data_IF_039094229090
#
_entry.id   IF_039094229090
#
_cell.length_a   1.000
_cell.length_b   1.000
_cell.length_c   1.000
_cell.angle_alpha   90.00
_cell.angle_beta   90.00
_cell.angle_gamma   90.00
#
_symmetry.space_group_name_H-M   'P 1'
#
loop_
_entity.id
_entity.type
_entity.pdbx_description
1 polymer ?
#
# COMPACT_ATOMS: atom_id res chain seq x y z
N UNK A 1 22.94 -23.28 -21.95
CA UNK A 1 21.62 -24.04 -22.62
C UNK A 1 21.72 -25.73 -22.41
N UNK A 2 20.06 -25.98 -21.92
CA UNK A 2 19.73 -26.55 -21.71
C UNK A 2 19.75 -27.45 -19.98
N UNK A 3 18.60 -27.39 -19.42
CA UNK A 3 17.75 -28.31 -18.98
C UNK A 3 16.53 -27.90 -18.12
N UNK A 4 15.70 -28.24 -19.33
CA UNK A 4 14.49 -28.06 -18.72
C UNK A 4 13.79 -29.38 -18.16
N UNK A 5 13.02 -28.82 -17.36
CA UNK A 5 11.83 -29.46 -16.75
C UNK A 5 12.17 -31.44 -16.26
N UNK A 6 11.98 -31.09 -14.76
CA UNK A 6 10.99 -32.52 -14.54
C UNK A 6 10.50 -32.68 -13.11
N UNK A 7 9.32 -31.37 -12.38
CA UNK A 7 8.89 -31.65 -11.14
C UNK A 7 7.47 -32.60 -11.46
N UNK A 8 7.40 -33.65 -11.00
CA UNK A 8 5.43 -34.45 -10.95
C UNK A 8 4.78 -33.93 -9.96
N UNK A 9 3.77 -34.11 -10.81
CA UNK A 9 2.30 -34.22 -10.23
C UNK A 9 1.65 -34.86 -9.37
N UNK A 10 1.65 -34.15 -7.86
CA UNK A 10 0.94 -34.85 -6.82
C UNK A 10 -0.31 -35.67 -7.50
N UNK A 11 -0.88 -36.77 -6.78
CA UNK A 11 -2.15 -37.01 -7.04
C UNK A 11 -3.53 -36.26 -6.29
N UNK A 12 -4.19 -36.35 -7.30
CA UNK A 12 -5.50 -35.66 -6.41
C UNK A 12 -6.49 -36.98 -5.64
N UNK A 13 -6.82 -36.15 -4.25
CA UNK A 13 -7.58 -36.75 -3.37
C UNK A 13 -9.41 -36.52 -3.76
N UNK A 14 -10.55 -37.90 -3.78
CA UNK A 14 -11.07 -37.36 -3.68
C UNK A 14 -12.17 -37.05 -2.44
N UNK A 15 -13.16 -36.25 -2.64
CA UNK A 15 -14.15 -35.65 -1.97
C UNK A 15 -15.63 -35.73 -2.07
N UNK A 16 -16.38 -36.78 -0.83
CA UNK A 16 -17.49 -37.05 -0.98
C UNK A 16 -18.28 -35.75 -0.27
N UNK A 17 -19.54 -35.81 -1.23
CA UNK A 17 -20.61 -35.28 -1.06
C UNK A 17 -21.41 -35.22 0.42
N UNK A 18 -21.70 -33.70 0.64
CA UNK A 18 -22.57 -33.60 1.87
C UNK A 18 -23.66 -33.43 0.97
N UNK A 19 -25.09 -33.55 2.25
CA UNK A 19 -26.27 -33.46 1.88
C UNK A 19 -26.57 -31.83 1.25
N UNK A 20 -27.42 -31.99 0.20
CA UNK A 20 -28.45 -30.33 -0.06
C UNK A 20 -29.45 -29.96 1.03
N UNK A 21 -29.69 -29.37 1.56
CA UNK A 21 -31.48 -28.84 2.00
C UNK A 21 -31.68 -27.67 0.89
N UNK A 22 -33.37 -28.14 0.92
CA UNK A 22 -33.77 -27.15 -0.41
C UNK A 22 -34.70 -26.25 0.39
N UNK A 23 -34.83 -25.04 -0.24
CA UNK A 23 -35.52 -23.93 0.36
C UNK A 23 -35.59 -22.84 -0.86
N UNK A 24 -36.88 -22.76 -1.79
CA UNK A 24 -37.24 -21.50 -2.08
C UNK A 24 -36.96 -20.93 -3.75
N UNK A 25 -37.50 -21.27 -4.83
CA UNK A 25 -37.66 -21.05 -5.96
C UNK A 25 -38.81 -20.16 -6.14
N UNK A 26 -37.94 -18.85 -6.68
CA UNK A 26 -38.97 -17.40 -7.14
C UNK A 26 -38.02 -16.98 -8.67
N UNK A 27 -39.11 -17.06 -9.47
CA UNK A 27 -38.55 -16.99 -10.95
C UNK A 27 -37.82 -15.67 -11.41
N UNK A 28 -36.73 -16.11 -12.37
CA UNK A 28 -36.08 -14.64 -13.28
C UNK A 28 -36.37 -15.33 -14.44
N UNK A 29 -36.63 -14.58 -15.61
CA UNK A 29 -36.78 -14.27 -16.66
C UNK A 29 -35.30 -14.83 -17.25
N UNK A 30 -35.75 -15.33 -18.60
CA UNK A 30 -34.34 -15.78 -19.27
C UNK A 30 -34.13 -14.83 -20.40
N UNK A 31 -33.06 -13.70 -20.11
CA UNK A 31 -32.40 -12.93 -21.11
C UNK A 31 -31.37 -12.14 -20.60
N UNK A 32 -29.98 -12.97 -20.14
CA UNK A 32 -29.01 -12.03 -19.32
C UNK A 32 -28.00 -12.39 -19.56
N UNK A 33 -27.00 -11.99 -20.54
CA UNK A 33 -25.80 -12.90 -20.96
C UNK A 33 -24.47 -12.95 -19.27
N UNK A 34 -24.92 -13.90 -19.20
CA UNK A 34 -23.76 -14.52 -18.06
C UNK A 34 -22.32 -14.41 -18.14
N UNK A 35 -21.60 -12.91 -17.32
CA UNK A 35 -20.87 -12.94 -17.51
C UNK A 35 -20.46 -13.59 -16.27
N UNK A 36 -18.77 -14.17 -16.54
CA UNK A 36 -18.34 -14.96 -15.48
C UNK A 36 -18.18 -14.35 -14.26
N UNK A 37 -18.84 -14.92 -13.16
CA UNK A 37 -17.91 -14.33 -11.83
C UNK A 37 -16.69 -14.56 -11.56
N UNK A 38 -15.72 -14.81 -12.13
CA UNK A 38 -14.54 -13.99 -11.36
C UNK A 38 -15.03 -13.19 -10.40
N UNK A 39 -14.41 -14.19 -9.08
CA UNK A 39 -14.52 -13.55 -7.58
C UNK A 39 -14.92 -11.90 -7.61
N UNK A 40 -15.66 -11.26 -7.74
CA UNK A 40 -15.45 -9.93 -7.52
C UNK A 40 -15.39 -10.35 -5.84
N UNK A 41 -14.50 -9.44 -5.50
CA UNK A 41 -14.22 -8.82 -4.09
C UNK A 41 -15.26 -8.30 -3.82
N UNK A 42 -15.89 -8.00 -2.57
CA UNK A 42 -16.78 -6.92 -2.27
C UNK A 42 -16.21 -5.67 -2.56
N UNK A 43 -17.09 -4.65 -3.06
CA UNK A 43 -17.35 -3.19 -3.34
C UNK A 43 -16.32 -2.99 -2.18
N UNK A 44 -15.01 -2.71 -2.40
CA UNK A 44 -14.16 -2.03 -1.15
C UNK A 44 -14.43 -0.75 -0.72
N UNK A 45 -15.00 -0.03 -1.65
CA UNK A 45 -16.72 1.09 -1.49
C UNK A 45 -17.37 0.89 -0.15
N UNK A 46 -17.88 -0.14 -0.63
CA UNK A 46 -18.98 -0.51 0.76
C UNK A 46 -17.93 -1.27 2.11
N UNK A 47 -17.46 -1.14 2.18
CA UNK A 47 -16.03 -2.10 3.48
C UNK A 47 -15.76 -0.86 4.17
N UNK A 48 -16.32 -0.98 5.73
CA UNK A 48 -16.02 0.14 6.53
C UNK A 48 -14.80 -0.45 7.29
N UNK A 49 -14.38 0.21 8.29
CA UNK A 49 -13.29 -0.55 9.10
C UNK A 49 -13.92 -1.11 9.96
N UNK A 50 -12.82 -2.54 10.41
CA UNK A 50 -13.15 -3.46 11.49
C UNK A 50 -12.64 -2.87 12.84
N UNK A 51 -13.59 -3.76 13.87
CA UNK A 51 -12.70 -3.30 15.86
C UNK A 51 -11.11 -3.05 15.74
N UNK A 52 -10.27 -3.84 14.85
CA UNK A 52 -9.36 -3.90 14.72
C UNK A 52 -8.43 -2.54 14.75
N UNK A 53 -8.97 -1.92 13.17
CA UNK A 53 -8.30 -1.40 12.35
C UNK A 53 -8.97 0.66 13.46
N UNK A 54 -9.85 0.53 14.53
CA UNK A 54 -10.35 1.23 15.33
C UNK A 54 -9.59 1.06 16.50
N UNK A 55 -8.99 -0.29 16.89
CA UNK A 55 -8.02 -0.07 18.13
C UNK A 55 -6.94 0.35 17.62
N UNK A 56 -6.37 -0.42 16.72
CA UNK A 56 -5.24 0.67 16.50
C UNK A 56 -5.01 1.87 16.45
N UNK A 57 -6.27 2.72 15.57
CA UNK A 57 -5.81 3.63 15.78
C UNK A 57 -5.99 4.54 17.20
N UNK A 58 -7.43 4.05 17.98
CA UNK A 58 -6.72 4.46 19.42
C UNK A 58 -5.86 4.01 19.98
N UNK A 59 -5.17 2.81 19.82
CA UNK A 59 -3.64 2.92 20.22
C UNK A 59 -2.21 3.81 19.87
N UNK A 60 -3.03 4.07 18.88
CA UNK A 60 -1.66 5.36 18.11
C UNK A 60 -2.07 6.81 18.85
N UNK A 61 -3.04 7.12 19.17
CA UNK A 61 -3.67 8.18 19.33
C UNK A 61 -3.25 8.59 20.92
N UNK A 62 -3.47 7.41 21.75
CA UNK A 62 -2.65 7.13 22.77
C UNK A 62 -1.44 6.57 23.02
N UNK A 63 -0.23 6.49 22.25
CA UNK A 63 0.85 6.49 22.35
C UNK A 63 1.61 5.45 22.08
N UNK A 64 0.57 4.57 22.53
CA UNK A 64 1.10 2.75 22.62
C UNK A 64 1.75 2.30 21.34
N UNK A 65 1.22 2.61 20.48
CA UNK A 65 1.70 2.37 18.67
C UNK A 65 1.96 3.55 18.46
N UNK A 66 3.06 3.39 17.78
CA UNK A 66 4.26 4.36 16.82
C UNK A 66 3.78 4.41 15.36
N UNK A 67 3.67 3.44 14.91
CA UNK A 67 3.64 3.36 13.33
C UNK A 67 3.03 2.13 12.71
N UNK A 68 2.01 1.98 12.08
CA UNK A 68 1.36 1.23 11.36
C UNK A 68 2.37 0.90 9.96
N UNK A 69 2.37 -0.34 9.69
CA UNK A 69 2.98 -0.69 7.58
C UNK A 69 1.45 -1.61 7.89
N UNK A 70 0.84 -1.33 6.73
CA UNK A 70 0.25 -2.36 5.62
C UNK A 70 0.74 -2.50 4.55
N UNK A 71 -0.20 -3.98 4.28
CA UNK A 71 -0.36 -4.52 2.67
C UNK A 71 -1.49 -4.47 2.87
N UNK A 72 -2.63 -3.98 3.09
CA UNK A 72 -4.44 -3.86 2.46
C UNK A 72 -3.86 -2.52 1.35
N UNK A 73 -4.68 -2.92 0.66
CA UNK A 73 -5.06 -1.78 -0.28
C UNK A 73 -6.26 -0.99 -0.32
N UNK A 74 -7.02 -1.64 0.71
CA UNK A 74 -8.49 -1.39 0.81
C UNK A 74 -8.61 0.24 1.43
N UNK A 75 -7.96 0.60 1.89
CA UNK A 75 -7.96 1.85 2.39
C UNK A 75 -8.20 2.43 3.87
N UNK A 76 -8.39 1.02 4.05
CA UNK A 76 -9.62 1.01 5.72
C UNK A 76 -8.28 1.83 6.73
N UNK A 77 -7.56 1.75 7.06
CA UNK A 77 -6.86 2.59 7.94
C UNK A 77 -6.87 3.92 7.99
N UNK A 78 -7.06 4.51 6.52
CA UNK A 78 -6.96 6.08 6.40
C UNK A 78 -8.44 6.21 6.15
N UNK A 79 -9.13 5.63 5.93
CA UNK A 79 -11.11 5.77 6.67
C UNK A 79 -10.99 5.35 8.36
N UNK A 80 -10.06 4.85 8.93
CA UNK A 80 -10.31 4.94 10.09
C UNK A 80 -10.28 6.31 10.80
N UNK A 81 -9.45 6.85 9.95
CA UNK A 81 -8.83 8.35 10.65
C UNK A 81 -7.50 8.48 11.49
N UNK A 82 -6.84 7.15 10.86
CA UNK A 82 -5.77 6.82 10.95
C UNK A 82 -5.12 8.14 10.77
N UNK A 83 -3.43 8.65 11.47
CA UNK A 83 -2.97 9.72 10.68
C UNK A 83 -2.16 9.23 10.19
N UNK A 84 -1.42 9.61 8.64
CA UNK A 84 -1.10 9.63 7.64
C UNK A 84 0.52 9.33 7.91
N UNK A 85 1.11 10.35 8.39
CA UNK A 85 2.20 10.44 9.29
C UNK A 85 2.57 9.35 9.75
N UNK A 86 1.68 8.37 10.75
CA UNK A 86 1.75 7.16 11.37
C UNK A 86 1.31 5.96 10.41
N UNK A 87 1.19 5.94 8.95
CA UNK A 87 1.14 5.21 8.13
C UNK A 87 2.12 4.62 7.37
N UNK A 88 2.23 3.38 6.43
CA UNK A 88 2.82 3.50 5.69
C UNK A 88 2.02 2.06 5.12
N UNK A 89 1.45 1.63 3.70
CA UNK A 89 0.69 1.62 2.80
C UNK A 89 1.90 0.99 1.83
N UNK A 90 2.32 -0.20 2.01
CA UNK A 90 3.50 -0.73 1.19
C UNK A 90 3.41 -0.86 -0.09
N UNK A 91 1.89 -1.17 -0.42
CA UNK A 91 1.32 -1.82 -1.96
C UNK A 91 0.45 -1.07 -2.62
N UNK A 92 0.23 0.03 -1.85
CA UNK A 92 -0.88 0.96 -2.29
C UNK A 92 -2.27 1.19 -1.60
N UNK A 93 -2.78 2.17 -2.40
CA UNK A 93 -3.96 2.69 -1.64
C UNK A 93 -5.60 2.39 -3.44
N UNK A 94 -6.19 2.06 -3.13
CA UNK A 94 -7.16 2.08 -4.19
C UNK A 94 -8.04 3.07 -4.14
N UNK A 95 -8.35 4.12 -3.02
CA UNK A 95 -8.39 5.64 -3.08
C UNK A 95 -7.46 7.05 -3.87
N UNK A 96 -5.99 6.21 -3.96
CA UNK A 96 -5.13 7.04 -4.42
C UNK A 96 -5.09 6.96 -5.62
N UNK A 97 -4.59 8.05 -6.45
CA UNK A 97 -3.73 8.37 -8.00
C UNK A 97 -2.92 9.11 -7.49
N UNK A 98 -1.70 9.11 -8.58
CA UNK A 98 -0.85 9.89 -8.23
C UNK A 98 -0.69 10.54 -9.97
N UNK A 99 -0.23 11.81 -10.06
CA UNK A 99 -0.29 12.67 -11.18
C UNK A 99 1.27 12.01 -12.08
N UNK A 100 1.58 12.02 -12.94
CA UNK A 100 2.91 11.20 -13.82
C UNK A 100 3.60 12.94 -13.85
N UNK A 101 2.92 13.72 -13.92
CA UNK A 101 3.63 15.54 -14.85
C UNK A 101 4.33 16.16 -13.58
N UNK A 102 3.12 16.03 -12.33
CA UNK A 102 3.30 16.94 -11.11
C UNK A 102 3.51 16.54 -9.75
N UNK A 103 3.54 14.98 -9.66
CA UNK A 103 3.85 13.96 -8.60
C UNK A 103 2.82 14.18 -7.60
N UNK A 104 1.74 15.59 -7.77
CA UNK A 104 0.63 15.10 -7.15
C UNK A 104 -0.16 14.04 -6.61
N UNK A 105 -0.39 13.61 -5.67
CA UNK A 105 -1.57 12.49 -4.48
C UNK A 105 -2.37 13.16 -4.83
N UNK A 106 -3.65 12.55 -4.96
CA UNK A 106 -5.37 12.78 -5.47
C UNK A 106 -6.00 11.63 -4.60
N UNK A 107 -6.76 12.01 -4.20
CA UNK A 107 -7.27 11.51 -3.05
C UNK A 107 -9.22 11.38 -3.36
N UNK A 108 -9.43 9.98 -3.92
CA UNK A 108 -10.79 9.46 -4.51
C UNK A 108 -11.60 9.06 -4.01
N UNK A 109 -12.75 9.04 -3.76
CA UNK A 109 -14.05 8.92 -2.34
C UNK A 109 -14.50 7.14 -3.80
N UNK A 110 -13.85 6.37 -4.49
CA UNK A 110 -14.09 5.44 -5.65
C UNK A 110 -12.59 4.45 -5.42
N UNK A 111 -13.04 3.57 -6.22
CA UNK A 111 -12.49 2.54 -6.28
C UNK A 111 -11.31 3.15 -7.80
N UNK A 112 -9.91 4.12 -7.60
CA UNK A 112 -9.19 4.07 -8.89
C UNK A 112 -8.65 2.81 -9.69
N UNK A 113 -8.55 2.28 -8.97
CA UNK A 113 -8.01 0.71 -9.48
C UNK A 113 -8.46 -0.09 -10.53
N UNK A 114 -9.56 -0.29 -10.30
CA UNK A 114 -10.98 -0.58 -10.63
C UNK A 114 -10.86 -1.67 -12.29
N UNK A 115 -9.59 -0.93 -13.32
CA UNK A 115 -9.78 -1.23 -14.59
C UNK A 115 -8.36 -1.07 -14.97
N UNK A 116 -7.34 -0.73 -13.67
CA UNK A 116 -5.87 -0.84 -13.46
C UNK A 116 -5.16 -2.09 -13.79
N UNK A 117 -4.12 -2.53 -13.96
CA UNK A 117 -3.23 -3.91 -13.50
C UNK A 117 -1.71 -3.73 -14.08
N UNK A 118 -1.15 -5.09 -13.94
CA UNK A 118 0.33 -5.11 -14.28
C UNK A 118 0.79 -4.12 -15.40
N UNK A 119 1.46 -3.55 -15.00
CA UNK A 119 2.06 -2.22 -16.31
C UNK A 119 1.24 -1.44 -16.66
N UNK A 120 0.25 -1.42 -16.12
CA UNK A 120 -1.02 -0.67 -16.72
C UNK A 120 -1.39 0.57 -16.04
N UNK A 121 -1.11 1.60 -15.54
CA UNK A 121 -1.65 1.88 -13.97
C UNK A 121 -2.04 3.51 -14.46
N UNK A 122 -2.27 3.45 -15.65
CA UNK A 122 -2.99 4.89 -16.06
C UNK A 122 -4.51 4.99 -15.78
N UNK A 123 -4.97 5.81 -14.98
CA UNK A 123 -6.44 6.10 -15.01
C UNK A 123 -7.25 6.49 -16.20
N UNK A 124 -6.68 7.42 -17.14
CA UNK A 124 -7.31 8.33 -18.07
C UNK A 124 -7.66 9.40 -17.85
N UNK A 125 -7.29 10.14 -16.78
CA UNK A 125 -7.80 10.99 -15.83
C UNK A 125 -6.92 12.67 -16.36
N UNK A 126 -7.26 13.54 -15.95
CA UNK A 126 -6.38 14.75 -15.88
C UNK A 126 -6.30 15.17 -14.66
N UNK A 127 -4.97 15.42 -14.14
CA UNK A 127 -4.98 15.85 -13.12
C UNK A 127 -5.53 17.48 -12.68
N UNK A 128 -6.50 17.10 -11.41
CA UNK A 128 -6.92 18.67 -11.37
C UNK A 128 -6.28 19.67 -10.68
N UNK A 129 -5.13 19.25 -9.92
CA UNK A 129 -4.01 20.17 -9.45
C UNK A 129 -2.93 20.65 -10.89
N UNK A 130 -2.69 19.67 -11.92
CA UNK A 130 -2.19 20.81 -13.16
C UNK A 130 -3.24 21.61 -13.78
N UNK A 131 -4.50 20.70 -13.82
CA UNK A 131 -5.31 21.78 -14.29
C UNK A 131 -5.76 23.26 -13.77
N UNK A 132 -5.64 23.62 -12.48
CA UNK A 132 -5.77 24.55 -11.85
C UNK A 132 -4.44 25.20 -12.19
N UNK A 133 -3.36 24.48 -12.19
CA UNK A 133 -1.79 25.73 -12.03
C UNK A 133 -2.34 26.00 -13.81
N UNK A 134 -2.17 25.18 -14.84
CA UNK A 134 -2.17 25.14 -16.55
C UNK A 134 -3.41 25.05 -16.53
N UNK A 135 -4.10 25.69 -17.16
CA UNK A 135 -5.28 25.28 -17.70
C UNK A 135 -5.53 24.92 -19.06
N UNK A 136 -4.66 25.95 -19.96
CA UNK A 136 -4.68 26.09 -20.89
C UNK A 136 -4.32 24.38 -21.48
N UNK A 137 -2.55 23.91 -21.16
CA UNK A 137 -1.84 22.53 -21.76
C UNK A 137 -2.92 21.77 -21.12
N UNK A 138 -3.91 21.77 -19.95
CA UNK A 138 -4.12 20.19 -19.65
C UNK A 138 -5.82 20.56 -20.46
N UNK A 139 -6.13 21.42 -21.18
CA UNK A 139 -7.24 21.29 -21.75
C UNK A 139 -6.83 21.04 -23.36
N UNK A 140 -5.56 21.24 -23.85
CA UNK A 140 -5.35 20.74 -25.27
C UNK A 140 -4.82 19.07 -24.78
N UNK A 141 -4.38 18.98 -23.55
CA UNK A 141 -4.38 17.24 -23.62
C UNK A 141 -5.38 16.93 -22.94
N UNK A 142 -6.89 17.45 -22.69
CA UNK A 142 -7.83 16.65 -22.62
C UNK A 142 -8.54 16.68 -24.41
N UNK A 143 -8.89 17.56 -24.50
CA UNK A 143 -8.93 17.54 -26.70
C UNK A 143 -8.06 16.55 -27.34
N UNK A 144 -6.81 16.66 -26.95
CA UNK A 144 -6.15 15.63 -27.63
C UNK A 144 -6.22 14.21 -27.16
N UNK A 145 -6.71 13.86 -26.08
CA UNK A 145 -7.11 12.77 -25.83
C UNK A 145 -8.46 12.71 -26.44
N UNK A 146 -9.62 13.22 -26.20
CA UNK A 146 -10.79 12.59 -26.28
C UNK A 146 -11.19 12.39 -28.29
N UNK A 147 -10.33 13.53 -28.93
CA UNK A 147 -9.52 13.11 -30.65
C UNK A 147 -9.22 11.75 -30.79
N UNK A 148 -8.10 11.70 -29.92
CA UNK A 148 -7.63 10.26 -29.85
C UNK A 148 -8.71 8.80 -29.87
N UNK A 149 -9.42 9.11 -28.66
CA UNK A 149 -10.13 8.32 -28.21
C UNK A 149 -11.19 7.98 -28.93
N UNK A 150 -12.10 8.88 -29.87
CA UNK A 150 -13.00 8.82 -31.11
C UNK A 150 -12.56 7.96 -32.20
N UNK A 151 -11.23 8.69 -32.46
CA UNK A 151 -10.44 7.76 -33.33
C UNK A 151 -10.27 6.28 -33.36
N UNK A 152 -9.94 5.92 -32.32
CA UNK A 152 -9.72 4.56 -31.71
C UNK A 152 -11.05 3.83 -31.93
N UNK A 153 -12.04 4.43 -30.83
CA UNK A 153 -13.84 3.83 -31.26
C UNK A 153 -14.24 3.71 -32.45
N UNK A 154 -14.01 4.61 -33.73
CA UNK A 154 -14.18 4.81 -34.96
C UNK A 154 -13.59 3.23 -35.47
N UNK A 155 -12.42 3.19 -35.51
CA UNK A 155 -11.13 2.54 -35.83
C UNK A 155 -12.05 0.72 -35.64
N UNK A 156 -12.59 0.56 -34.15
CA UNK A 156 -13.01 -0.73 -34.25
C UNK A 156 -14.48 -1.54 -34.23
N UNK A 157 -15.18 -0.27 -35.02
CA UNK A 157 -16.54 -0.75 -34.74
C UNK A 157 -17.79 -0.25 -33.49
N UNK A 158 -16.64 -0.46 -32.42
CA UNK A 158 -17.25 -0.45 -31.65
C UNK A 158 -18.11 0.57 -30.69
N UNK A 159 -19.09 1.25 -31.48
CA UNK A 159 -19.49 2.45 -30.86
C UNK A 159 -20.41 2.06 -29.52
N UNK A 160 -20.71 2.71 -28.57
CA UNK A 160 -21.63 3.39 -27.61
C UNK A 160 -21.49 2.54 -26.66
N UNK A 161 -20.69 1.48 -25.91
CA UNK A 161 -21.14 1.10 -24.56
C UNK A 161 -20.23 1.55 -23.47
N UNK A 162 -20.52 2.01 -22.40
CA UNK A 162 -20.20 2.91 -21.25
C UNK A 162 -19.09 2.19 -20.83
N UNK A 163 -18.34 0.82 -21.44
CA UNK A 163 -17.48 0.48 -21.05
C UNK A 163 -15.83 0.23 -22.01
N UNK A 164 -16.87 0.58 -22.67
CA UNK A 164 -15.67 0.79 -24.20
C UNK A 164 -14.96 1.81 -24.02
N UNK A 165 -15.82 2.97 -23.80
CA UNK A 165 -15.30 4.39 -23.78
C UNK A 165 -14.54 4.25 -22.69
N UNK A 166 -14.68 3.74 -21.56
CA UNK A 166 -13.63 4.11 -20.40
C UNK A 166 -12.53 3.43 -20.65
N UNK A 167 -12.77 1.89 -21.42
CA UNK A 167 -11.30 0.70 -21.72
C UNK A 167 -10.45 1.75 -22.98
N UNK A 168 -11.21 2.65 -23.70
CA UNK A 168 -10.94 3.34 -24.94
C UNK A 168 -10.05 4.27 -24.71
N UNK A 169 -10.48 5.16 -23.67
CA UNK A 169 -9.80 6.29 -22.72
C UNK A 169 -8.50 6.32 -22.49
N UNK A 170 -8.81 4.88 -21.59
CA UNK A 170 -7.43 4.50 -20.50
C UNK A 170 -6.27 3.74 -21.61
N UNK A 171 -6.87 3.05 -22.78
CA UNK A 171 -5.74 3.08 -23.49
C UNK A 171 -4.66 4.16 -24.48
N UNK A 172 -5.62 5.22 -25.03
CA UNK A 172 -5.24 5.92 -25.49
C UNK A 172 -4.31 6.92 -24.68
N UNK A 173 -4.84 7.14 -23.52
CA UNK A 173 -3.94 7.97 -22.10
C UNK A 173 -2.86 7.51 -21.89
N UNK A 174 -2.62 5.61 -21.76
CA UNK A 174 -1.34 5.20 -21.86
C UNK A 174 -0.69 4.72 -23.09
N UNK A 175 -0.89 5.42 -24.07
CA UNK A 175 -0.24 5.52 -25.05
C UNK A 175 0.18 7.30 -25.00
N UNK A 176 -0.40 8.34 -25.03
CA UNK A 176 0.02 9.71 -24.84
C UNK A 176 1.02 9.94 -23.55
N UNK A 177 0.77 8.88 -22.52
CA UNK A 177 1.61 9.00 -21.34
C UNK A 177 3.01 8.89 -21.71
N UNK A 178 3.54 7.66 -22.48
CA UNK A 178 4.70 7.37 -23.11
C UNK A 178 5.18 8.29 -24.27
N UNK A 179 4.63 9.28 -24.61
CA UNK A 179 4.86 10.09 -26.14
C UNK A 179 5.41 11.63 -25.55
N UNK A 180 4.62 11.86 -24.51
CA UNK A 180 5.37 13.38 -24.22
C UNK A 180 6.69 14.05 -23.38
N UNK A 181 7.62 12.08 -23.77
CA UNK A 181 8.93 11.83 -22.78
C UNK A 181 10.37 12.39 -23.98
N UNK A 182 9.86 12.90 -25.43
CA UNK A 182 10.60 13.10 -26.10
C UNK A 182 11.43 14.05 -26.94
N UNK A 183 10.96 15.37 -25.74
CA UNK A 183 11.95 16.58 -26.52
C UNK A 183 12.23 17.03 -25.14
N UNK A 184 13.93 17.07 -25.19
CA UNK A 184 14.90 17.98 -24.44
C UNK A 184 15.20 19.23 -24.72
N UNK A 185 14.00 20.32 -24.44
CA UNK A 185 14.14 21.59 -24.17
C UNK A 185 14.41 22.44 -23.13
N UNK A 186 15.59 22.65 -22.97
CA UNK A 186 15.56 23.20 -21.34
C UNK A 186 15.11 25.03 -21.33
N UNK A 187 13.43 24.85 -21.33
CA UNK A 187 12.50 25.50 -21.30
C UNK A 187 12.10 25.29 -19.73
N UNK A 188 11.85 26.07 -18.67
CA UNK A 188 11.73 26.05 -17.30
C UNK A 188 10.25 26.12 -16.96
N UNK A 189 9.00 26.30 -18.26
CA UNK A 189 7.72 26.67 -18.46
C UNK A 189 6.51 25.53 -18.76
N UNK A 190 7.38 24.14 -19.99
CA UNK A 190 6.34 23.51 -20.53
C UNK A 190 6.25 21.71 -19.35
N UNK A 191 5.41 21.28 -19.71
CA UNK A 191 5.38 19.65 -18.77
C UNK A 191 6.37 19.18 -19.42
N UNK A 192 7.17 18.23 -18.27
CA UNK A 192 8.14 17.25 -19.03
C UNK A 192 7.26 15.65 -19.28
N UNK A 193 6.08 15.78 -18.84
CA UNK A 193 5.02 14.73 -18.85
C UNK A 193 3.74 15.19 -18.74
N UNK A 194 2.77 14.27 -19.58
CA UNK A 194 1.42 14.57 -19.55
C UNK A 194 0.85 14.65 -18.75
N UNK A 195 0.07 15.79 -17.74
CA UNK A 195 -0.16 15.77 -16.72
C UNK A 195 -2.10 14.54 -16.48
N UNK A 196 -1.79 13.27 -16.82
CA UNK A 196 -2.32 12.33 -16.81
C UNK A 196 -1.97 11.50 -15.05
N UNK A 197 -3.17 10.97 -14.51
CA UNK A 197 -3.25 10.52 -13.43
C UNK A 197 -3.16 8.84 -13.70
N UNK A 198 -2.25 8.39 -12.45
CA UNK A 198 -2.11 6.62 -12.69
C UNK A 198 -2.10 6.29 -10.98
N UNK A 199 -3.24 5.55 -10.88
CA UNK A 199 -2.95 4.40 -9.48
C UNK A 199 -1.82 4.31 -9.51
N UNK A 200 -1.50 3.73 -7.56
CA UNK A 200 -0.13 3.62 -6.69
C UNK A 200 -0.56 2.05 -6.26
N UNK A 201 -1.60 1.32 -6.88
CA UNK A 201 -0.99 -0.42 -6.37
C UNK A 201 0.10 -1.04 -6.92
N UNK A 202 0.62 -1.24 -5.88
CA UNK A 202 1.35 -2.47 -6.32
C UNK A 202 0.58 -4.24 -6.77
N UNK A 203 0.68 -3.89 -8.18
CA UNK A 203 -0.01 -5.69 -8.75
C UNK A 203 0.90 -6.71 -8.44
N UNK A 204 -0.30 -7.98 -8.25
CA UNK A 204 0.92 -8.83 -7.90
C UNK A 204 1.35 -9.77 -9.77
N UNK A 205 2.75 -9.97 -8.68
CA UNK A 205 4.04 -9.89 -9.71
C UNK A 205 4.33 -8.72 -10.56
N UNK A 206 4.00 -7.50 -9.62
CA UNK A 206 5.37 -6.32 -9.95
C UNK A 206 6.32 -6.61 -9.26
N UNK A 207 7.34 -5.66 -9.61
CA UNK A 207 8.48 -5.18 -8.72
C UNK A 207 7.82 -4.11 -7.59
N UNK A 208 8.23 -4.16 -6.70
CA UNK A 208 8.32 -3.54 -5.56
C UNK A 208 8.48 -1.92 -5.64
N UNK A 209 7.55 -1.04 -5.50
CA UNK A 209 7.92 0.35 -5.88
C UNK A 209 8.92 0.65 -6.70
N UNK A 210 8.83 1.25 -7.39
CA UNK A 210 9.85 2.38 -8.01
C UNK A 210 10.50 3.46 -7.15
N UNK A 211 11.59 3.83 -7.12
CA UNK A 211 12.04 5.22 -6.54
C UNK A 211 11.29 6.53 -6.60
N UNK A 212 10.87 6.30 -7.67
CA UNK A 212 10.14 7.40 -7.54
C UNK A 212 8.35 7.89 -6.80
N UNK A 213 8.15 6.46 -6.50
CA UNK A 213 7.00 6.53 -5.71
C UNK A 213 7.04 6.19 -3.98
N UNK A 214 8.46 5.76 -3.44
CA UNK A 214 8.64 5.55 -2.71
C UNK A 214 7.97 6.28 -1.34
N UNK A 215 7.64 7.75 -1.18
CA UNK A 215 6.91 8.71 -0.60
C UNK A 215 5.53 8.25 -0.71
N UNK A 216 4.90 7.49 -1.22
CA UNK A 216 3.57 7.51 -1.46
C UNK A 216 3.43 6.17 -0.60
N UNK A 217 3.98 5.09 -0.52
CA UNK A 217 3.75 4.41 0.29
C UNK A 217 4.65 4.06 1.89
N UNK A 218 5.52 5.58 1.86
CA UNK A 218 6.27 5.90 3.03
C UNK A 218 6.94 5.32 3.27
N UNK A 219 7.79 4.21 2.77
CA UNK A 219 9.17 3.47 2.82
C UNK A 219 9.79 3.94 3.72
N UNK A 220 10.36 5.13 3.78
CA UNK A 220 11.32 5.84 4.42
C UNK A 220 10.72 5.82 5.81
N UNK A 221 9.35 6.14 6.47
CA UNK A 221 8.97 5.73 7.38
C UNK A 221 8.34 4.69 8.17
N UNK A 222 8.30 3.56 7.26
CA UNK A 222 8.30 2.38 8.01
C UNK A 222 9.92 1.94 8.33
N UNK A 223 10.86 2.51 7.76
CA UNK A 223 12.29 1.77 7.69
C UNK A 223 12.60 3.26 9.31
N UNK A 224 12.05 4.02 9.49
CA UNK A 224 12.90 4.83 10.73
C UNK A 224 11.89 4.50 11.55
N UNK A 225 10.63 3.84 11.72
CA UNK A 225 10.01 3.06 13.33
C UNK A 225 10.58 2.05 13.01
N UNK A 226 10.97 1.22 12.37
CA UNK A 226 11.43 -0.36 12.78
C UNK A 226 13.00 -0.31 13.47
N UNK A 227 13.74 1.05 12.75
CA UNK A 227 15.52 0.94 12.80
C UNK A 227 15.81 2.34 13.48
N UNK A 228 14.60 2.94 14.04
CA UNK A 228 15.22 4.58 14.17
C UNK A 228 15.46 5.37 13.12
N UNK A 229 15.35 6.93 13.71
CA UNK A 229 15.48 7.84 12.40
C UNK A 229 17.16 8.22 12.70
N UNK A 230 17.62 8.35 13.95
CA UNK A 230 19.28 8.82 13.48
C UNK A 230 19.70 7.74 12.56
N UNK A 231 19.27 6.24 13.05
CA UNK A 231 20.34 5.25 12.25
C UNK A 231 20.15 5.46 10.38
N UNK A 232 18.56 5.68 10.14
CA UNK A 232 18.53 5.40 8.54
C UNK A 232 19.22 6.78 8.31
N UNK A 233 19.07 7.95 8.99
CA UNK A 233 19.36 9.37 8.18
C UNK A 233 21.30 8.99 8.04
N UNK A 234 21.93 8.08 9.27
CA UNK A 234 23.33 7.61 8.90
C UNK A 234 23.55 6.90 7.93
N UNK A 235 22.86 5.50 7.64
CA UNK A 235 22.72 5.03 6.66
C UNK A 235 22.17 5.68 5.46
N UNK A 236 21.45 6.46 4.88
CA UNK A 236 21.55 7.73 3.89
C UNK A 236 22.47 8.60 3.31
N UNK A 237 23.61 9.14 4.63
CA UNK A 237 24.49 10.18 4.25
C UNK A 237 25.47 8.80 3.68
N UNK A 238 25.62 8.03 4.83
CA UNK A 238 26.95 7.12 4.43
C UNK A 238 26.79 6.88 2.47
N UNK A 239 25.77 6.35 2.07
CA UNK A 239 25.08 5.25 0.34
C UNK A 239 25.16 6.84 -0.11
N UNK A 240 24.91 8.43 0.42
CA UNK A 240 25.18 9.35 -1.05
C UNK A 240 27.25 9.99 -0.77
N UNK A 241 27.54 9.67 0.64
CA UNK A 241 29.03 10.43 0.53
C UNK A 241 30.11 9.08 0.54
N UNK A 242 30.71 8.73 -0.78
CA UNK A 242 31.10 7.60 -1.18
C UNK A 242 32.52 7.70 0.13
N UNK A 243 33.14 8.34 0.39
CA UNK A 243 33.66 9.03 1.26
C UNK A 243 34.33 9.10 2.99
N UNK A 244 33.40 9.13 3.42
CA UNK A 244 33.32 8.35 5.17
C UNK A 244 32.40 7.80 5.58
N UNK A 245 33.02 6.68 6.03
CA UNK A 245 31.70 5.84 6.61
C UNK A 245 32.36 6.12 8.07
N UNK A 246 30.90 6.75 8.87
CA UNK A 246 30.79 7.45 10.32
C UNK A 246 30.77 5.91 11.12
N UNK A 247 32.47 5.85 12.28
CA UNK A 247 32.63 5.28 12.70
C UNK A 247 31.41 4.24 13.76
N UNK A 248 30.30 4.74 13.74
CA UNK A 248 28.89 4.46 14.57
C UNK A 248 28.24 3.71 13.51
N UNK A 249 28.53 3.56 12.36
CA UNK A 249 27.60 2.61 11.56
C UNK A 249 28.36 1.62 11.94
N UNK A 250 29.34 1.10 12.81
CA UNK A 250 29.63 -0.72 12.73
C UNK A 250 28.96 -1.36 13.68
N UNK A 251 27.96 -1.08 13.28
CA UNK A 251 26.81 -1.85 14.18
C UNK A 251 25.90 -2.43 13.14
N UNK A 252 25.21 -4.17 13.09
CA UNK A 252 24.63 -4.75 12.77
C UNK A 252 23.48 -4.49 11.11
N UNK A 253 22.54 -3.88 12.43
CA UNK A 253 21.67 -3.12 11.67
C UNK A 253 21.99 -2.49 10.58
N UNK A 254 22.64 -1.54 10.89
CA UNK A 254 23.37 -0.74 9.56
C UNK A 254 23.82 -1.50 8.30
N UNK A 255 25.16 -2.12 8.91
CA UNK A 255 25.30 -3.07 7.80
C UNK A 255 24.37 -3.98 7.27
N UNK A 256 23.07 -4.53 7.20
CA UNK A 256 22.36 -4.97 6.80
C UNK A 256 21.25 -4.48 5.86
N UNK A 257 21.15 -2.84 6.58
CA UNK A 257 20.21 -1.99 5.33
C UNK A 257 21.44 -1.21 4.02
N UNK A 258 22.56 -0.89 4.64
CA UNK A 258 23.96 -0.57 4.08
C UNK A 258 24.13 -2.10 2.64
N UNK A 259 24.19 -3.46 3.47
CA UNK A 259 24.31 -4.44 2.27
C UNK A 259 23.09 -4.50 1.32
N UNK A 260 21.84 -4.26 1.39
CA UNK A 260 20.90 -4.14 0.48
C UNK A 260 20.84 -3.47 -0.73
N UNK A 261 21.11 -4.70 -1.92
CA UNK A 261 21.61 -3.25 -3.60
C UNK A 261 20.09 -2.57 -3.65
N UNK A 262 18.69 -2.95 -2.92
CA UNK A 262 17.51 -2.33 -2.47
C UNK A 262 17.59 -1.06 -2.10
N UNK A 263 18.40 -1.11 -0.71
CA UNK A 263 17.90 -0.10 -0.28
C UNK A 263 18.88 1.07 -0.62
N UNK A 264 20.00 0.56 -1.27
CA UNK A 264 20.77 1.63 -1.93
C UNK A 264 20.10 2.17 -2.91
N UNK A 265 19.11 1.00 -3.78
CA UNK A 265 18.50 1.87 -4.90
C UNK A 265 17.38 2.91 -4.78
N UNK A 266 17.02 2.80 -3.63
CA UNK A 266 15.75 3.48 -3.07
C UNK A 266 16.69 4.54 -2.18
N UNK A 267 17.42 4.66 -1.70
CA UNK A 267 18.15 6.01 -0.86
C UNK A 267 17.72 7.78 -1.94
N UNK A 268 18.06 7.51 -3.17
CA UNK A 268 17.33 8.98 -4.08
C UNK A 268 16.17 9.15 -3.93
N UNK A 269 15.26 7.53 -3.44
CA UNK A 269 14.06 8.26 -3.38
C UNK A 269 13.42 8.91 -2.09
N UNK A 270 14.02 8.58 -0.87
CA UNK A 270 14.06 9.23 0.12
C UNK A 270 14.90 10.77 0.30
N UNK A 271 13.60 11.84 0.56
CA UNK A 271 13.80 12.87 -0.14
C UNK A 271 14.21 13.29 1.72
N UNK A 272 15.53 13.81 1.55
CA UNK A 272 15.82 13.75 3.02
C UNK A 272 15.84 15.25 3.65
N UNK A 273 15.26 16.15 2.53
CA UNK A 273 14.09 17.79 2.70
C UNK A 273 13.50 17.93 3.15
N UNK A 274 12.43 16.94 3.44
CA UNK A 274 11.18 17.51 4.13
C UNK A 274 11.32 16.68 5.89
N UNK A 275 12.05 15.88 6.50
CA UNK A 275 11.89 16.16 7.57
C UNK A 275 12.05 17.37 8.67
N UNK A 276 10.96 17.79 9.28
CA UNK A 276 11.34 18.97 9.81
C UNK A 276 12.07 18.19 10.91
N UNK A 277 13.13 19.06 11.24
CA UNK A 277 14.08 18.37 12.88
C UNK A 277 12.92 18.99 13.92
N UNK A 278 12.08 19.70 13.93
CA UNK A 278 11.06 20.14 14.42
C UNK A 278 9.45 18.82 15.06
N UNK A 279 9.89 17.74 14.12
CA UNK A 279 9.09 16.09 15.30
C UNK A 279 9.54 16.27 16.38
N UNK A 280 9.44 17.08 17.37
CA UNK A 280 9.65 16.72 18.92
C UNK A 280 9.41 15.37 19.38
N UNK A 281 9.27 14.37 18.75
CA UNK A 281 8.95 12.84 19.02
C UNK A 281 10.51 12.12 19.42
N UNK A 282 11.23 12.15 20.85
CA UNK A 282 12.21 11.60 20.87
C UNK A 282 12.10 9.68 20.94
N UNK A 283 11.08 9.47 20.42
CA UNK A 283 10.97 7.93 20.34
C UNK A 283 11.40 7.73 18.85
N UNK A 284 11.09 8.72 17.75
CA UNK A 284 11.29 8.06 16.11
C UNK A 284 12.99 7.83 16.28
N UNK A 285 13.49 8.48 16.66
CA UNK A 285 15.18 8.11 17.10
C UNK A 285 15.52 6.94 17.65
N UNK A 286 14.68 6.23 18.66
CA UNK A 286 14.78 4.71 18.56
C UNK A 286 14.59 3.89 17.79
N UNK A 287 15.09 2.61 17.66
CA UNK A 287 14.96 1.59 17.09
C UNK A 287 13.24 1.16 17.88
N UNK A 288 12.53 -0.14 17.20
CA UNK A 288 11.25 -0.16 17.68
C UNK A 288 12.08 -1.68 18.63
N UNK A 289 10.90 -1.75 20.05
CA UNK A 289 11.54 -2.53 21.39
C UNK A 289 10.18 -3.46 20.83
N UNK A 290 9.10 -3.35 20.27
CA UNK A 290 8.29 -4.88 19.67
C UNK A 290 7.63 -4.53 18.89
N UNK A 291 7.49 -5.55 18.09
CA UNK A 291 6.76 -5.72 16.57
C UNK A 291 5.34 -6.18 16.92
N UNK A 292 4.25 -5.95 16.70
CA UNK A 292 3.41 -6.86 16.64
C UNK A 292 2.41 -7.01 14.99
N UNK A 293 2.26 -8.19 14.65
CA UNK A 293 2.05 -8.61 13.76
C UNK A 293 0.13 -9.53 13.75
N UNK A 294 -0.79 -8.72 12.93
CA UNK A 294 -1.80 -8.46 13.17
C UNK A 294 -2.35 -9.19 11.38
N UNK A 295 -2.91 -10.32 11.25
CA UNK A 295 -3.35 -10.91 10.28
C UNK A 295 -3.20 -11.26 9.80
N UNK A 296 -1.72 -10.89 9.35
CA UNK A 296 -1.07 -11.40 7.99
C UNK A 296 -0.35 -12.96 8.23
N UNK A 297 -0.32 -13.68 6.63
CA UNK A 297 0.68 -14.69 6.77
C UNK A 297 1.98 -14.57 6.41
N UNK A 298 2.52 -13.27 5.79
CA UNK A 298 3.72 -12.48 5.88
C UNK A 298 4.19 -13.05 4.68
N UNK A 299 3.73 -13.56 3.63
CA UNK A 299 3.71 -14.59 2.53
C UNK A 299 4.67 -13.60 1.86
N UNK A 300 4.24 -12.38 1.40
CA UNK A 300 4.85 -11.15 0.89
C UNK A 300 5.59 -10.60 1.79
N UNK A 301 5.25 -9.96 2.69
CA UNK A 301 6.29 -9.30 3.48
C UNK A 301 7.87 -9.78 4.06
N UNK A 302 7.61 -11.26 4.09
CA UNK A 302 9.05 -11.96 4.42
C UNK A 302 10.37 -11.48 2.97
N UNK A 303 9.72 -10.52 2.46
CA UNK A 303 10.58 -10.42 0.99
C UNK A 303 11.14 -8.97 1.38
N UNK A 304 10.31 -8.49 2.52
CA UNK A 304 10.96 -6.91 3.04
C UNK A 304 11.79 -6.93 4.17
N UNK A 305 12.68 -7.05 3.68
CA UNK A 305 14.10 -7.67 4.59
C UNK A 305 14.66 -6.53 5.99
N UNK A 306 14.17 -5.03 5.09
CA UNK A 306 14.28 -3.73 5.71
C UNK A 306 13.32 -3.56 6.62
N UNK A 307 12.24 -4.10 6.70
CA UNK A 307 11.05 -4.17 8.05
C UNK A 307 11.24 -5.20 9.30
N UNK A 308 12.32 -5.93 8.98
CA UNK A 308 12.83 -6.77 9.71
C UNK A 308 14.14 -6.37 11.21
N UNK A 309 14.39 -6.03 12.34
CA UNK A 309 14.92 -6.11 12.83
C UNK A 309 16.38 -7.30 12.96
N UNK A 310 17.52 -6.92 13.00
CA UNK A 310 18.27 -8.05 13.24
C UNK A 310 18.39 -8.67 14.81
N UNK A 311 18.72 -10.09 14.92
CA UNK A 311 18.21 -10.48 16.45
C UNK A 311 16.71 -11.14 16.92
N UNK A 312 16.10 -10.86 15.54
CA UNK A 312 15.11 -11.27 15.83
C UNK A 312 14.55 -13.15 16.11
N UNK A 313 14.21 -13.34 17.51
CA UNK A 313 14.41 -14.85 17.86
C UNK A 313 14.11 -15.02 19.20
N UNK A 314 13.94 -16.38 19.50
CA UNK A 314 14.15 -17.16 20.91
C UNK A 314 15.11 -17.24 20.88
N UNK A 315 15.91 -16.76 22.05
CA UNK A 315 16.82 -17.83 22.86
C UNK A 315 16.43 -19.06 23.32
N UNK A 316 16.68 -20.07 22.25
CA UNK A 316 16.74 -21.73 22.52
C UNK A 316 17.75 -21.77 23.34
N UNK A 317 17.60 -21.74 24.39
CA UNK A 317 18.31 -22.11 25.51
C UNK A 317 18.96 -23.78 25.13
N UNK A 318 19.74 -23.93 24.48
CA UNK A 318 20.06 -25.06 24.74
C UNK A 318 21.54 -24.52 24.88
N UNK A 319 22.23 -24.59 26.22
CA UNK A 319 23.38 -24.76 27.28
C UNK A 319 24.10 -25.66 25.75
N UNK A 320 24.83 -24.28 24.64
CA UNK A 320 26.00 -24.92 24.84
C UNK A 320 26.98 -23.99 25.87
N UNK A 321 27.99 -24.68 26.48
CA UNK A 321 28.50 -24.29 27.33
C UNK A 321 30.10 -23.84 26.86
N UNK A 322 30.61 -22.58 26.83
CA UNK A 322 31.47 -22.30 26.17
C UNK A 322 31.46 -21.89 24.98
N UNK A 323 31.16 -20.54 24.32
CA UNK A 323 31.83 -18.89 23.88
C UNK A 323 31.40 -17.84 24.92
N UNK A 324 32.61 -17.23 25.92
CA UNK A 324 31.83 -15.72 26.41
C UNK A 324 32.31 -15.08 25.68
N UNK A 325 31.43 -14.49 24.68
CA UNK A 325 31.71 -13.28 24.27
C UNK A 325 30.54 -12.33 24.17
N UNK A 326 31.00 -11.11 25.21
CA UNK A 326 29.65 -10.27 25.62
C UNK A 326 28.48 -9.93 25.21
N UNK A 327 27.38 -10.97 25.47
CA UNK A 327 26.00 -11.12 24.91
C UNK A 327 25.43 -9.55 25.58
N UNK A 328 25.07 -8.39 24.37
CA UNK A 328 23.97 -7.57 25.16
C UNK A 328 22.85 -8.02 25.29
N UNK A 329 22.79 -7.80 26.68
CA UNK A 329 21.31 -8.20 27.57
C UNK A 329 20.00 -8.57 27.02
N UNK A 330 19.45 -9.41 27.26
CA UNK A 330 18.41 -9.73 26.00
C UNK A 330 17.29 -8.58 26.62
N UNK A 331 17.53 -7.51 27.13
CA UNK A 331 16.71 -6.22 27.65
C UNK A 331 17.05 -5.23 25.96
N UNK A 332 18.01 -5.02 25.06
CA UNK A 332 17.72 -4.37 24.04
C UNK A 332 17.41 -5.20 22.72
N UNK A 333 16.89 -6.20 22.92
CA UNK A 333 16.57 -7.04 21.40
C UNK A 333 15.08 -6.72 21.20
N UNK A 334 14.59 -6.26 19.93
CA UNK A 334 13.58 -6.45 19.72
C UNK A 334 12.33 -7.60 19.67
N UNK A 335 11.20 -7.89 19.92
CA UNK A 335 10.30 -8.61 20.51
C UNK A 335 9.67 -8.71 19.33
N UNK A 336 8.85 -10.04 18.77
CA UNK A 336 7.97 -9.72 18.02
C UNK A 336 7.15 -11.26 18.47
N UNK A 337 5.90 -10.42 18.34
CA UNK A 337 4.47 -10.73 18.87
C UNK A 337 3.22 -10.76 17.19
N UNK A 338 2.83 -12.13 17.07
CA UNK A 338 2.29 -12.95 15.85
C UNK A 338 0.89 -12.90 16.24
N UNK A 339 -0.13 -12.61 16.09
CA UNK A 339 -1.35 -12.75 15.62
C UNK A 339 -1.84 -12.99 14.90
N UNK A 340 -2.49 -14.43 14.40
CA UNK A 340 -3.14 -14.49 12.92
C UNK A 340 -3.81 -16.07 13.73
N UNK A 341 -4.86 -16.01 12.39
CA UNK A 341 -5.43 -17.47 12.52
C UNK A 341 -4.43 -18.73 11.78
N UNK A 342 -4.55 -18.43 11.32
CA UNK A 342 -3.13 -19.75 10.19
C UNK A 342 -1.34 -19.23 10.39
N UNK A 343 -0.52 -20.05 10.69
CA UNK A 343 0.75 -20.31 10.12
C UNK A 343 1.24 -19.54 9.40
N UNK A 344 2.26 -18.52 10.18
CA UNK A 344 2.98 -17.75 9.48
C UNK A 344 4.48 -18.07 8.85
N UNK A 345 5.47 -17.71 8.11
CA UNK A 345 6.15 -17.66 7.63
C UNK A 345 7.65 -17.49 9.11
N UNK A 346 6.99 -16.92 9.77
CA UNK A 346 8.07 -16.23 10.82
C UNK A 346 7.63 -16.64 11.96
N UNK A 347 6.68 -17.30 12.50
CA UNK A 347 6.17 -18.42 13.48
C UNK A 347 7.71 -18.64 14.47
N UNK A 348 8.58 -18.99 14.10
CA UNK A 348 9.99 -19.86 14.44
C UNK A 348 10.54 -18.25 14.80
N UNK A 349 10.62 -17.74 14.43
CA UNK A 349 11.30 -15.88 15.34
C UNK A 349 10.31 -14.94 16.20
N UNK A 350 9.20 -15.52 16.43
CA UNK A 350 8.19 -14.94 17.28
C UNK A 350 8.56 -15.37 18.68
N UNK A 351 8.45 -14.34 19.76
CA UNK A 351 8.28 -14.23 21.17
C UNK A 351 6.96 -14.88 21.41
N UNK A 352 5.67 -14.70 20.96
CA UNK A 352 4.67 -14.97 21.46
C UNK A 352 3.54 -15.09 19.78
N UNK A 353 2.86 -16.09 19.76
CA UNK A 353 2.56 -16.29 18.52
C UNK A 353 0.71 -16.92 19.25
N UNK A 354 -0.20 -16.13 19.00
CA UNK A 354 -1.21 -15.97 18.86
C UNK A 354 -2.37 -17.06 17.97
N UNK A 355 -3.03 -17.76 18.02
CA UNK A 355 -4.19 -17.95 16.80
C UNK A 355 -5.26 -18.16 16.86
N UNK A 356 -5.11 -16.52 16.82
CA UNK A 356 -7.19 -15.88 17.42
C UNK A 356 -7.41 -15.11 16.18
N UNK A 357 -8.73 -14.64 16.07
CA UNK A 357 -9.44 -13.56 15.72
C UNK A 357 -8.78 -12.23 16.04
N UNK A 358 -8.38 -11.35 15.32
CA UNK A 358 -7.20 -9.64 15.65
C UNK A 358 -8.23 -8.75 16.22
N UNK A 359 -9.91 -9.05 16.23
CA UNK A 359 -10.89 -8.34 16.96
C UNK A 359 -10.88 -9.01 18.07
N UNK A 360 -10.98 -10.06 18.48
CA UNK A 360 -11.21 -10.75 19.80
C UNK A 360 -9.90 -10.49 20.74
N UNK A 361 -9.07 -10.34 20.46
CA UNK A 361 -7.23 -10.11 20.97
C UNK A 361 -7.55 -9.11 21.77
N UNK A 362 -7.71 -8.36 20.36
CA UNK A 362 -7.56 -6.31 20.64
C UNK A 362 -8.87 -5.74 21.43
N UNK A 363 -10.25 -6.78 21.39
CA UNK A 363 -10.99 -6.26 22.34
C UNK A 363 -10.52 -6.66 23.74
N UNK A 364 -9.59 -7.61 24.17
CA UNK A 364 -9.29 -8.40 25.28
C UNK A 364 -8.02 -7.54 25.88
N UNK A 365 -6.99 -7.00 25.21
CA UNK A 365 -6.01 -5.54 25.25
C UNK A 365 -6.42 -4.54 25.47
N UNK A 366 -8.01 -3.70 24.44
CA UNK A 366 -8.16 -2.78 25.11
C UNK A 366 -8.74 -2.62 25.81
N UNK A 367 -9.81 -3.40 26.31
CA UNK A 367 -10.79 -3.21 27.94
C UNK A 367 -10.36 -4.24 28.52
N UNK A 368 -9.61 -5.21 28.84
CA UNK A 368 -8.86 -5.87 30.39
C UNK A 368 -8.12 -5.31 30.66
N UNK A 369 -6.38 -5.16 29.40
CA UNK A 369 -5.45 -4.73 29.81
C UNK A 369 -5.34 -3.22 29.88
N UNK A 370 -5.79 -2.66 29.04
CA UNK A 370 -5.39 -1.17 28.50
C UNK A 370 -6.53 -0.05 29.77
N UNK A 371 -7.93 -0.35 29.36
CA UNK A 371 -8.83 0.01 29.72
C UNK A 371 -9.15 1.47 29.07
N UNK A 372 -8.80 1.01 27.56
CA UNK A 372 -8.97 2.00 26.64
C UNK A 372 -10.18 1.72 26.00
N UNK A 373 -11.36 2.80 25.70
CA UNK A 373 -12.49 2.71 25.30
C UNK A 373 -11.94 2.54 23.67
N UNK A 374 -12.59 1.72 22.16
CA UNK A 374 -12.23 1.91 21.35
C UNK A 374 -13.38 2.72 20.69
N UNK A 375 -13.34 4.18 20.01
CA UNK A 375 -14.13 4.32 19.27
C UNK A 375 -14.89 3.80 18.12
N UNK A 376 -16.36 3.66 17.70
CA UNK A 376 -17.40 3.24 16.88
C UNK A 376 -16.71 4.03 15.75
N UNK A 377 -16.14 3.13 14.75
CA UNK A 377 -16.44 4.51 13.13
C UNK A 377 -17.37 5.23 13.03
N UNK A 378 -17.54 6.50 12.74
CA UNK A 378 -18.35 7.70 12.15
C UNK A 378 -17.94 7.58 10.88
N UNK A 379 -18.24 7.31 9.90
CA UNK A 379 -17.86 8.30 8.25
C UNK A 379 -17.83 9.18 8.01
N UNK A 380 -18.75 10.28 8.64
CA UNK A 380 -19.19 11.51 8.47
C UNK A 380 -17.63 12.70 9.57
N UNK A 381 -17.04 11.97 10.12
CA UNK A 381 -16.12 12.48 11.32
C UNK A 381 -15.12 11.65 11.03
N UNK A 382 -14.57 10.35 10.81
CA UNK A 382 -13.24 10.32 10.88
C UNK A 382 -12.79 10.12 9.60
N UNK A 383 -13.47 9.33 7.98
CA UNK A 383 -13.75 9.27 6.83
C UNK A 383 -12.35 10.49 6.27
N UNK A 384 -11.50 10.31 5.90
CA UNK A 384 -10.97 11.49 5.56
C UNK A 384 -11.18 11.73 3.80
N UNK A 385 -11.89 9.92 3.19
CA UNK A 385 -12.52 10.22 2.16
C UNK A 385 -13.60 10.91 1.73
N UNK A 386 -14.12 11.44 2.77
CA UNK A 386 -15.81 12.37 2.76
C UNK A 386 -15.08 13.43 2.40
N UNK A 387 -14.35 13.85 3.43
CA UNK A 387 -14.09 15.53 2.89
C UNK A 387 -13.03 15.60 2.31
N UNK A 388 -11.92 14.93 1.89
CA UNK A 388 -10.90 15.52 1.41
C UNK A 388 -10.52 14.81 -0.07
N UNK A 389 -11.49 13.71 -0.25
CA UNK A 389 -11.67 13.19 -1.89
C UNK A 389 -12.00 14.35 -2.83
N UNK A 390 -11.44 14.65 -4.06
CA UNK A 390 -11.98 15.64 -4.72
C UNK A 390 -12.51 14.52 -6.25
N UNK A 391 -13.59 15.44 -6.21
CA UNK A 391 -14.82 14.61 -7.01
C UNK A 391 -14.32 14.70 -8.56
N UNK A 392 -14.76 13.29 -9.14
CA UNK A 392 -15.06 13.91 -11.08
C UNK A 392 -15.48 14.89 -11.26
N UNK A 393 -15.12 15.77 -12.78
CA UNK A 393 -15.60 16.40 -13.27
C UNK A 393 -16.64 15.47 -13.95
N UNK A 394 -17.71 16.03 -14.50
CA UNK A 394 -18.88 15.24 -15.30
C UNK A 394 -18.32 14.93 -16.69
N UNK A 395 -17.19 15.88 -17.13
CA UNK A 395 -16.67 14.77 -18.14
C UNK A 395 -15.97 13.98 -17.77
N UNK A 396 -15.06 13.35 -17.13
CA UNK A 396 -14.66 12.65 -16.29
C UNK A 396 -15.28 11.63 -15.63
N UNK A 397 -16.60 11.69 -15.57
CA UNK A 397 -17.46 10.43 -15.41
C UNK A 397 -17.42 8.72 -15.81
N UNK A 398 -16.98 9.11 -16.91
CA UNK A 398 -17.02 8.23 -18.34
C UNK A 398 -15.86 7.09 -17.92
N UNK A 399 -14.57 7.69 -16.79
CA UNK A 399 -13.68 7.06 -16.79
C UNK A 399 -13.53 5.50 -15.21
N UNK A 400 -15.09 5.63 -14.72
CA UNK A 400 -15.12 4.84 -14.09
C UNK A 400 -16.08 3.52 -13.81
N UNK A 401 -16.66 2.69 -13.52
CA UNK A 401 -17.41 1.86 -13.58
C UNK A 401 -18.12 1.45 -12.17
N UNK A 402 -17.46 2.23 -11.02
CA UNK A 402 -17.81 1.70 -9.73
C UNK A 402 -18.42 3.54 -8.86
N UNK A 403 -19.59 3.22 -8.47
CA UNK A 403 -19.62 4.79 -7.53
C UNK A 403 -18.90 4.85 -6.48
N UNK A 404 -19.34 5.91 -5.92
CA UNK A 404 -18.39 6.57 -4.93
C UNK A 404 -19.22 5.95 -3.57
N UNK A 405 -18.01 5.90 -2.46
CA UNK A 405 -18.31 5.31 -1.44
C UNK A 405 -20.06 5.98 -0.87
N UNK A 406 -20.57 5.07 -0.48
CA UNK A 406 -22.10 5.68 0.19
C UNK A 406 -21.92 5.99 1.91
N UNK A 407 -21.32 7.44 2.16
CA UNK A 407 -21.06 7.27 3.08
C UNK A 407 -22.49 7.67 4.43
N UNK A 408 -23.79 7.94 3.77
CA UNK A 408 -24.78 7.82 3.87
C UNK A 408 -25.37 6.71 4.80
N UNK A 409 -24.69 6.00 4.19
CA UNK A 409 -25.43 4.28 4.49
C UNK A 409 -24.53 3.72 5.91
N UNK A 410 -23.80 4.54 5.95
CA UNK A 410 -22.55 4.24 7.61
C UNK A 410 -23.21 5.80 8.77
N UNK A 411 -24.08 6.12 8.60
CA UNK A 411 -24.51 7.69 9.31
C UNK A 411 -24.84 6.56 11.13
#
# INVERSE_FOLDING_TARGET
MDSMLHMKRKPAIASEPSPASDLGSSGKSPNSPRVPARLRLPEATTATPTFTHMAIKALVEHGYVRHVVSQNVDGLHVRSGLPRDKLSELHGNLFLEQCIACNSVIMRNFDVAETTGRGRHITGRICPKCRAARPDECLLTSHTLCAAVEKHLRSKRNLSSPAAIMLAQKHVATKLSKTVGMSRSEEADTFHEAPLLRDVIVHFYERQPEAGLAEIYRVSAAIEAVHGRSQLRSCIASCLNHSHVDPKLDNPISKSLLNSPWFRQMVPAFKLSNLPDNSCDPTLDSPATLIIVLGSSLCVLRNYHFLWPQGLGRCLSKCVPNVTNHLSSDVDRCRLAIVNLQPTCKDGLADLVIRSSCDQILQLIMHDCLGIQVPKYRAFVDDPLYRDAIPLLSEEEHTRTRPNIPFHLHS
#
